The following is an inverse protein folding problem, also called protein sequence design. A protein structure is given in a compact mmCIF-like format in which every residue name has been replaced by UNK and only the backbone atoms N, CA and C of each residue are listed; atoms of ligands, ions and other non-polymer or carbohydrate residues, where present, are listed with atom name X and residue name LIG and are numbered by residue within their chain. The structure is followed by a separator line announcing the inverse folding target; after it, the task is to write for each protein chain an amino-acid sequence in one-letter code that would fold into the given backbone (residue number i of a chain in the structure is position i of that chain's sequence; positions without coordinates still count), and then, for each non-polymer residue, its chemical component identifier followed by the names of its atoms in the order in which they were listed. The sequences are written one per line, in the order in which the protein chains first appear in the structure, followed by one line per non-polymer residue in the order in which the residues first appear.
data_IF_791141388692
#
_entry.id   IF_791141388692
#
_cell.length_a   1.000
_cell.length_b   1.000
_cell.length_c   1.000
_cell.angle_alpha   90.00
_cell.angle_beta   90.00
_cell.angle_gamma   90.00
#
_symmetry.space_group_name_H-M   'P 1'
#
loop_
_entity.id
_entity.type
_entity.pdbx_description
1 polymer ?
#
# COMPACT_ATOMS: atom_id res chain seq x y z
N UNK A 1 18.63 -27.44 4.73
CA UNK A 1 19.65 -26.41 3.93
C UNK A 1 19.53 -25.33 4.85
N UNK A 2 20.61 -24.46 4.87
CA UNK A 2 20.60 -22.88 5.06
C UNK A 2 19.58 -22.34 4.61
N UNK A 3 19.12 -21.06 5.09
CA UNK A 3 18.91 -20.54 4.57
C UNK A 3 19.37 -19.07 4.31
N UNK A 4 18.51 -18.93 2.77
CA UNK A 4 19.82 -18.25 2.03
C UNK A 4 19.68 -16.70 2.68
N UNK A 5 20.42 -15.99 2.74
CA UNK A 5 20.60 -14.55 3.13
C UNK A 5 20.64 -13.45 1.89
N UNK A 6 19.89 -12.70 2.08
CA UNK A 6 19.77 -11.61 0.97
C UNK A 6 19.62 -10.39 1.51
N UNK A 7 20.36 -9.48 1.06
CA UNK A 7 20.12 -8.17 1.56
C UNK A 7 20.33 -7.45 -0.08
N UNK A 8 19.92 -6.19 0.70
CA UNK A 8 19.29 -5.02 -0.28
C UNK A 8 20.78 -3.22 -0.07
N UNK A 9 21.11 -2.81 -1.10
CA UNK A 9 21.73 -1.65 -0.88
C UNK A 9 20.95 -0.37 -2.16
N UNK A 10 20.92 0.34 -1.63
CA UNK A 10 19.97 1.62 -1.95
C UNK A 10 21.34 2.76 -2.09
N UNK A 11 21.57 3.52 -3.40
CA UNK A 11 22.57 4.26 -3.15
C UNK A 11 22.08 5.37 -3.99
N UNK A 12 22.22 6.58 -2.89
CA UNK A 12 21.57 8.18 -3.17
C UNK A 12 21.65 8.73 -2.01
N UNK A 13 22.16 9.84 -2.35
CA UNK A 13 21.92 11.01 -1.62
C UNK A 13 20.23 11.72 -1.28
N UNK A 14 19.69 11.36 -2.40
CA UNK A 14 18.45 12.10 -2.26
C UNK A 14 17.53 11.17 -1.38
N UNK A 15 17.59 10.15 -0.93
CA UNK A 15 17.10 8.92 -0.06
C UNK A 15 17.64 9.18 1.39
N UNK A 16 18.76 9.16 1.52
CA UNK A 16 19.15 10.23 2.83
C UNK A 16 18.41 11.17 3.61
N UNK A 17 18.81 12.39 2.43
CA UNK A 17 17.61 13.72 2.65
C UNK A 17 16.02 13.44 3.22
N UNK A 18 15.88 12.39 2.71
CA UNK A 18 14.40 12.67 2.71
C UNK A 18 13.92 12.96 1.46
N UNK A 19 14.32 13.28 0.19
CA UNK A 19 13.67 13.91 -1.20
C UNK A 19 12.95 12.58 -1.50
N UNK A 20 13.11 11.34 -1.63
CA UNK A 20 12.87 10.42 -1.79
C UNK A 20 12.45 9.45 -1.23
N UNK A 21 11.02 8.66 -1.17
CA UNK A 21 10.81 7.38 -0.63
C UNK A 21 11.61 6.38 -1.49
N UNK A 22 12.76 5.65 -0.60
CA UNK A 22 13.28 4.45 -0.97
C UNK A 22 12.02 3.41 -1.59
N UNK A 23 11.32 3.62 -2.46
CA UNK A 23 10.44 2.26 -3.00
C UNK A 23 10.84 0.79 -3.82
N UNK A 24 11.89 1.14 -3.94
CA UNK A 24 13.03 0.22 -4.76
C UNK A 24 13.16 -0.74 -3.63
N UNK A 25 13.74 -0.83 -2.74
CA UNK A 25 14.05 -2.08 -1.40
C UNK A 25 12.13 -1.96 -1.56
N UNK A 26 11.71 -1.83 -1.09
CA UNK A 26 10.12 -2.30 -0.55
C UNK A 26 9.56 -3.29 -1.88
N UNK A 27 9.44 -2.38 -2.63
CA UNK A 27 9.44 -3.61 -4.21
C UNK A 27 10.34 -4.79 -4.28
N UNK A 28 11.41 -4.21 -4.00
CA UNK A 28 12.26 -5.76 -3.93
C UNK A 28 11.84 -6.83 -2.80
N UNK A 29 11.96 -6.28 -1.51
CA UNK A 29 11.05 -7.01 -0.81
C UNK A 29 9.76 -8.09 -1.02
N UNK A 30 8.89 -7.46 -1.74
CA UNK A 30 7.92 -7.74 -1.76
C UNK A 30 7.82 -8.72 -3.25
N UNK A 31 8.64 -8.87 -4.32
CA UNK A 31 9.05 -9.43 -5.62
C UNK A 31 9.80 -11.04 -4.56
N UNK A 32 10.21 -10.72 -4.18
CA UNK A 32 11.29 -11.49 -3.23
C UNK A 32 10.66 -12.66 -2.00
N UNK A 33 9.56 -12.13 -1.75
CA UNK A 33 8.96 -12.70 -0.94
C UNK A 33 7.65 -13.46 -1.51
N UNK A 34 7.25 -12.82 -2.70
CA UNK A 34 6.26 -13.65 -3.18
C UNK A 34 7.09 -15.32 -4.25
N UNK A 35 8.11 -15.35 -4.57
CA UNK A 35 8.94 -15.78 -5.32
C UNK A 35 9.66 -16.97 -3.93
N UNK A 36 9.36 -17.09 -2.54
CA UNK A 36 9.83 -17.94 -1.88
C UNK A 36 11.39 -17.78 -1.36
N UNK A 37 11.73 -16.51 -1.27
CA UNK A 37 13.08 -16.17 -0.73
C UNK A 37 12.52 -14.65 0.72
N UNK A 38 13.36 -14.42 1.39
CA UNK A 38 13.33 -13.17 2.12
C UNK A 38 14.86 -12.10 2.09
N UNK A 39 14.32 -11.10 1.94
CA UNK A 39 14.85 -10.02 2.18
C UNK A 39 15.72 -9.55 3.46
N UNK A 40 16.77 -10.12 3.93
CA UNK A 40 17.22 -9.94 5.46
C UNK A 40 17.37 -8.69 5.83
N UNK A 41 18.10 -7.85 5.17
CA UNK A 41 18.27 -6.55 5.54
C UNK A 41 18.26 -5.32 4.34
N UNK A 42 17.94 -4.22 4.24
CA UNK A 42 17.85 -2.91 3.24
C UNK A 42 18.68 -1.92 4.00
N UNK A 43 19.79 -1.63 3.01
CA UNK A 43 20.81 -0.63 3.60
C UNK A 43 20.39 0.81 2.25
N UNK A 44 20.60 2.02 3.50
CA UNK A 44 20.22 2.83 2.29
C UNK A 44 21.94 3.88 2.66
N UNK A 45 22.47 4.40 1.66
CA UNK A 45 24.06 4.80 2.12
C UNK A 45 23.87 5.97 0.82
N UNK A 46 24.78 7.09 0.83
CA UNK A 46 25.40 7.96 0.39
C UNK A 46 26.02 7.37 -1.05
N UNK A 47 26.29 8.35 -2.12
CA UNK A 47 27.00 8.54 -3.20
C UNK A 47 28.39 8.85 -2.85
N UNK A 48 29.09 8.17 -1.51
CA UNK A 48 30.43 8.43 -1.52
C UNK A 48 31.25 6.68 -2.06
N UNK A 49 32.63 6.41 -2.08
CA UNK A 49 33.31 5.75 -2.36
C UNK A 49 33.70 5.01 -1.15
N UNK A 50 33.39 5.47 -0.06
CA UNK A 50 33.79 5.12 1.53
C UNK A 50 32.45 4.37 1.94
N UNK A 51 31.18 4.91 1.45
CA UNK A 51 30.13 4.76 2.11
C UNK A 51 30.01 3.56 1.57
N UNK A 52 30.01 3.22 0.21
CA UNK A 52 29.58 1.99 -1.11
C UNK A 52 30.61 0.88 -0.57
N UNK A 53 32.16 1.16 -0.35
CA UNK A 53 32.73 0.06 0.14
C UNK A 53 32.65 -0.60 1.44
N UNK A 54 32.19 0.52 2.33
CA UNK A 54 31.90 -0.09 4.17
C UNK A 54 30.58 -1.10 3.72
N UNK A 55 29.68 -0.81 3.07
CA UNK A 55 28.28 -1.33 2.48
C UNK A 55 28.64 -2.36 2.12
N UNK A 56 29.45 -2.72 1.17
CA UNK A 56 29.79 -4.31 0.62
C UNK A 56 30.48 -5.15 1.59
N UNK A 57 31.29 -4.59 2.24
CA UNK A 57 31.86 -5.22 3.30
C UNK A 57 31.20 -5.81 4.52
N UNK A 58 30.41 -5.03 4.64
CA UNK A 58 29.28 -5.34 5.70
C UNK A 58 28.04 -5.72 5.15
N UNK A 59 28.04 -6.76 3.71
CA UNK A 59 27.27 -7.65 3.19
C UNK A 59 28.07 -9.28 2.52
N UNK A 60 29.34 -9.23 3.16
CA UNK A 60 30.17 -10.26 2.50
C UNK A 60 29.50 -11.68 3.50
N UNK A 61 28.44 -11.15 4.52
CA UNK A 61 28.01 -12.30 4.72
C UNK A 61 26.80 -12.83 3.95
N UNK A 62 26.54 -12.51 3.16
CA UNK A 62 24.87 -12.63 2.51
C UNK A 62 25.62 -13.44 1.48
N UNK A 63 24.32 -14.07 0.78
CA UNK A 63 24.83 -15.48 -0.33
C UNK A 63 24.35 -14.05 -1.39
N UNK A 64 23.48 -13.37 -1.15
CA UNK A 64 23.52 -12.20 -2.44
C UNK A 64 22.61 -11.01 -1.93
N UNK A 65 23.64 -9.84 -2.66
CA UNK A 65 23.78 -8.67 -2.47
C UNK A 65 22.37 -7.92 -3.79
N UNK A 66 21.77 -7.27 -3.21
CA UNK A 66 21.23 -6.61 -4.55
C UNK A 66 21.15 -4.99 -4.56
N UNK A 67 22.22 -4.35 -5.21
CA UNK A 67 22.33 -2.93 -5.70
C UNK A 67 21.39 -2.50 -6.27
N UNK A 68 20.70 -0.87 -5.78
CA UNK A 68 20.30 -0.28 -6.71
C UNK A 68 21.06 1.35 -6.69
N UNK A 69 20.99 1.73 -7.51
CA UNK A 69 22.19 3.45 -8.08
C UNK A 69 23.14 3.54 -8.19
N UNK A 70 23.58 4.49 -8.55
CA UNK A 70 24.95 5.05 -9.03
C UNK A 70 25.24 4.44 -9.88
N UNK A 71 24.34 4.20 -11.09
CA UNK A 71 24.92 3.59 -12.27
C UNK A 71 24.87 4.61 -14.02
N UNK A 72 23.86 5.71 -13.78
CA UNK A 72 23.94 6.63 -14.39
C UNK A 72 25.06 7.09 -15.22
N UNK A 73 24.71 8.41 -16.03
CA UNK A 73 25.89 8.93 -16.98
C UNK A 73 26.71 10.40 -16.39
N UNK A 74 26.32 10.27 -14.89
CA UNK A 74 26.89 11.45 -14.30
C UNK A 74 27.62 11.49 -13.78
N UNK A 75 28.12 12.48 -13.14
CA UNK A 75 29.54 12.99 -12.36
C UNK A 75 29.70 12.34 -11.13
N UNK A 76 28.42 12.21 -10.18
CA UNK A 76 28.04 11.80 -9.59
C UNK A 76 28.28 10.19 -9.05
N UNK A 77 27.65 9.43 -10.22
CA UNK A 77 27.61 8.20 -10.65
C UNK A 77 28.78 7.65 -10.55
N UNK A 78 29.78 7.52 -9.39
CA UNK A 78 30.74 6.62 -8.80
C UNK A 78 30.82 5.39 -8.03
N UNK A 79 29.60 4.72 -8.65
CA UNK A 79 29.47 3.27 -8.13
C UNK A 79 30.07 2.38 -9.24
N UNK A 80 30.22 2.35 -9.86
CA UNK A 80 31.06 1.27 -11.07
C UNK A 80 32.69 1.71 -10.86
N UNK A 81 33.49 2.79 -10.98
CA UNK A 81 34.96 3.36 -10.33
C UNK A 81 35.01 1.97 -9.02
N UNK A 82 33.68 2.38 -8.39
CA UNK A 82 33.95 1.78 -6.68
C UNK A 82 33.87 0.15 -6.91
N UNK A 83 32.91 -0.28 -7.48
CA UNK A 83 33.05 -1.85 -7.81
C UNK A 83 34.49 -2.43 -8.51
N UNK A 84 34.41 -1.50 -9.12
CA UNK A 84 35.97 -2.04 -9.93
C UNK A 84 36.99 -2.07 -8.70
N UNK A 85 37.51 -1.13 -7.35
CA UNK A 85 38.41 -1.21 -6.04
C UNK A 85 37.94 -2.48 -5.57
N UNK A 86 36.60 -2.62 -5.29
CA UNK A 86 36.43 -3.31 -4.19
C UNK A 86 36.32 -5.22 -5.03
N UNK A 87 35.85 -5.44 -6.39
CA UNK A 87 36.45 -6.74 -6.93
C UNK A 87 37.57 -6.74 -7.56
N UNK A 88 38.68 -6.39 -7.63
CA UNK A 88 40.10 -5.67 -7.96
C UNK A 88 39.78 -5.89 -9.16
N UNK A 89 39.21 -4.93 -10.00
CA UNK A 89 38.76 -5.38 -11.16
C UNK A 89 39.45 -3.62 -12.30
N UNK A 90 39.21 -3.36 -13.75
CA UNK A 90 39.00 -2.55 -14.15
C UNK A 90 38.09 -2.03 -15.13
N UNK A 91 37.71 -1.14 -15.24
CA UNK A 91 36.89 -1.01 -16.52
C UNK A 91 37.21 -1.59 -17.91
N UNK A 92 36.25 -1.87 -18.16
CA UNK A 92 36.03 -2.25 -20.14
C UNK A 92 35.06 -1.95 -20.77
N UNK A 93 35.46 -2.01 -22.22
CA UNK A 93 34.33 -1.28 -23.41
C UNK A 93 33.35 -3.04 -23.20
N UNK A 94 32.41 -3.08 -23.15
CA UNK A 94 30.99 -3.91 -23.70
C UNK A 94 30.39 -4.06 -24.77
N UNK A 95 30.89 -4.18 -25.77
CA UNK A 95 30.08 -4.02 -26.96
C UNK A 95 28.59 -4.60 -26.76
N UNK A 96 28.10 -5.20 -26.03
CA UNK A 96 26.80 -5.75 -26.32
C UNK A 96 26.19 -4.90 -25.09
N UNK A 97 26.41 -3.85 -24.10
CA UNK A 97 25.91 -2.57 -23.71
C UNK A 97 25.77 -1.96 -24.55
N UNK A 98 26.87 -1.38 -24.99
CA UNK A 98 26.83 -0.38 -26.01
C UNK A 98 25.64 -0.40 -27.13
N UNK A 99 25.54 -1.77 -27.71
CA UNK A 99 24.06 -1.93 -28.83
C UNK A 99 23.50 -2.01 -28.31
N UNK A 100 23.14 -2.47 -26.95
CA UNK A 100 21.41 -1.88 -26.23
C UNK A 100 21.55 -0.65 -26.00
N UNK A 101 22.12 0.60 -25.53
CA UNK A 101 22.40 2.14 -25.45
C UNK A 101 21.65 2.13 -26.92
N UNK A 102 22.77 1.73 -28.08
CA UNK A 102 22.41 2.58 -29.39
C UNK A 102 20.71 2.25 -29.67
N UNK A 103 20.93 0.97 -29.54
CA UNK A 103 19.18 0.71 -29.81
C UNK A 103 18.30 1.31 -29.35
N UNK A 104 18.11 1.82 -27.94
CA UNK A 104 17.18 2.46 -26.97
C UNK A 104 17.23 4.00 -27.72
N UNK A 105 18.42 4.80 -27.94
CA UNK A 105 18.30 6.07 -28.53
C UNK A 105 17.94 5.81 -29.91
N UNK A 106 17.89 5.04 -30.67
CA UNK A 106 17.49 4.79 -32.52
C UNK A 106 15.89 4.82 -31.88
N UNK A 107 15.94 4.01 -31.07
CA UNK A 107 14.04 3.82 -30.98
C UNK A 107 13.70 5.43 -30.05
N UNK A 108 14.09 6.07 -29.61
CA UNK A 108 13.21 7.68 -28.96
C UNK A 108 14.01 8.34 -29.81
N UNK A 109 14.54 8.28 -30.92
CA UNK A 109 14.86 9.53 -31.95
C UNK A 109 15.98 10.18 -31.55
N UNK A 110 16.91 10.07 -30.35
CA UNK A 110 17.88 10.82 -29.66
C UNK A 110 19.24 10.34 -30.31
N UNK A 111 20.41 11.39 -30.15
CA UNK A 111 21.51 11.41 -30.93
C UNK A 111 22.39 10.75 -29.61
N UNK A 112 23.63 9.81 -29.69
CA UNK A 112 23.74 9.97 -28.68
C UNK A 112 25.06 10.68 -28.41
N UNK A 113 25.70 10.70 -26.92
CA UNK A 113 26.35 11.52 -26.85
C UNK A 113 27.93 10.50 -26.48
N UNK A 114 29.23 10.74 -26.21
CA UNK A 114 30.09 10.47 -25.63
C UNK A 114 30.25 10.17 -24.27
N UNK A 115 29.72 10.85 -23.22
CA UNK A 115 28.59 10.53 -22.23
C UNK A 115 27.89 9.20 -22.21
N UNK A 116 27.00 9.04 -22.79
CA UNK A 116 26.55 7.80 -23.19
C UNK A 116 27.12 6.96 -23.42
N UNK A 117 28.10 6.61 -24.61
CA UNK A 117 28.92 5.99 -24.82
C UNK A 117 30.04 5.21 -23.39
N UNK A 118 30.58 6.54 -22.93
CA UNK A 118 30.99 5.71 -21.54
C UNK A 118 29.84 4.70 -20.55
N UNK A 119 28.52 4.84 -20.35
CA UNK A 119 27.46 4.13 -20.22
C UNK A 119 28.08 2.27 -20.47
N UNK A 120 28.95 2.06 -21.27
CA UNK A 120 29.57 0.79 -22.06
C UNK A 120 30.22 0.74 -21.39
N UNK A 121 31.02 1.08 -20.46
CA UNK A 121 32.38 0.94 -20.08
C UNK A 121 31.72 0.16 -18.61
N UNK A 122 31.83 -1.05 -18.85
CA UNK A 122 31.65 -2.43 -17.21
C UNK A 122 33.05 -2.21 -16.77
N UNK A 123 32.85 -3.32 -15.44
CA UNK A 123 33.74 -3.81 -14.79
C UNK A 123 34.27 -5.60 -15.80
N UNK A 124 35.64 -5.79 -15.95
CA UNK A 124 35.62 -6.38 -16.78
C UNK A 124 35.56 -8.50 -16.07
N UNK A 125 35.23 -8.38 -15.10
CA UNK A 125 34.97 -9.57 -14.19
C UNK A 125 33.44 -9.54 -14.04
N UNK A 126 32.60 -8.24 -14.66
CA UNK A 126 31.11 -8.27 -13.83
C UNK A 126 30.65 -9.47 -15.82
N UNK A 127 29.59 -10.33 -15.27
CA UNK A 127 28.53 -10.60 -16.56
C UNK A 127 27.62 -9.52 -16.73
N UNK A 128 27.31 -8.95 -17.93
CA UNK A 128 26.28 -7.67 -18.34
C UNK A 128 24.89 -9.02 -18.40
N UNK A 129 24.16 -8.11 -18.25
CA UNK A 129 22.85 -8.24 -17.83
C UNK A 129 21.90 -7.17 -18.69
N UNK A 130 21.15 -7.41 -19.89
CA UNK A 130 20.88 -6.53 -20.54
C UNK A 130 19.47 -5.85 -20.17
N UNK A 131 19.78 -4.15 -20.07
CA UNK A 131 18.94 -3.08 -19.50
C UNK A 131 17.72 -2.89 -20.72
N UNK A 132 16.40 -3.57 -20.96
CA UNK A 132 15.97 -3.02 -22.13
C UNK A 132 14.68 -1.86 -21.98
N UNK A 133 14.60 -1.28 -21.03
CA UNK A 133 13.54 -0.79 -20.38
C UNK A 133 14.97 1.01 -20.32
N UNK A 134 16.27 0.81 -20.47
CA UNK A 134 16.98 1.67 -20.04
C UNK A 134 18.40 2.15 -20.58
N UNK A 135 18.96 2.93 -20.26
CA UNK A 135 20.76 2.85 -20.64
C UNK A 135 21.43 2.53 -20.03
N UNK A 136 21.31 2.59 -18.15
CA UNK A 136 22.03 2.06 -17.54
C UNK A 136 22.31 0.85 -17.38
N UNK A 137 23.57 0.10 -17.65
CA UNK A 137 23.81 -1.40 -17.31
C UNK A 137 23.43 -2.33 -16.13
N UNK A 138 22.97 -3.37 -15.70
CA UNK A 138 22.78 -4.06 -15.05
C UNK A 138 23.74 -5.13 -14.85
N UNK A 139 24.83 -5.61 -13.87
CA UNK A 139 25.82 -6.17 -13.33
C UNK A 139 25.50 -7.65 -12.99
N UNK A 140 26.44 -8.17 -12.93
CA UNK A 140 26.48 -9.41 -11.89
C UNK A 140 28.03 -9.90 -11.65
N UNK A 141 28.44 -9.67 -10.30
CA UNK A 141 29.45 -9.81 -9.98
C UNK A 141 29.51 -10.56 -8.61
N UNK A 142 30.69 -11.87 -8.76
CA UNK A 142 30.78 -12.57 -7.66
C UNK A 142 32.07 -12.59 -7.16
N UNK A 143 32.15 -12.49 -5.75
CA UNK A 143 33.71 -12.39 -4.94
C UNK A 143 33.35 -12.85 -3.28
N UNK A 144 34.31 -13.80 -2.86
CA UNK A 144 34.06 -15.17 -1.93
C UNK A 144 33.02 -15.47 -1.73
N UNK A 145 32.22 -16.16 -2.73
CA UNK A 145 30.71 -16.58 -2.95
C UNK A 145 29.79 -15.84 -2.81
N UNK A 146 29.77 -14.43 -2.62
CA UNK A 146 28.75 -13.60 -2.31
C UNK A 146 28.20 -13.16 -3.83
N UNK A 147 27.51 -13.34 -4.32
CA UNK A 147 26.75 -12.11 -5.59
C UNK A 147 26.37 -11.20 -4.83
N UNK A 148 26.49 -10.14 -6.14
CA UNK A 148 26.20 -8.61 -5.98
C UNK A 148 25.98 -8.22 -7.65
N UNK A 149 24.32 -8.35 -7.43
CA UNK A 149 23.42 -7.62 -8.49
C UNK A 149 23.28 -6.13 -8.52
N UNK A 150 23.55 -5.79 -9.50
CA UNK A 150 23.73 -4.11 -9.51
C UNK A 150 22.62 -3.61 -10.91
N UNK A 151 21.53 -2.95 -10.06
CA UNK A 151 20.48 -2.51 -10.76
C UNK A 151 20.73 -0.90 -10.35
N UNK A 152 19.97 -0.51 -12.06
CA UNK A 152 19.76 1.42 -11.86
C UNK A 152 18.48 1.59 -10.92
N UNK A 153 19.01 3.19 -10.06
CA UNK A 153 18.49 3.47 -9.28
C UNK A 153 16.60 3.99 -9.74
N UNK A 154 16.32 4.13 -10.81
CA UNK A 154 14.83 4.39 -11.85
C UNK A 154 14.49 3.28 -11.66
N UNK A 155 13.50 3.34 -10.95
CA UNK A 155 11.87 2.34 -10.14
C UNK A 155 11.30 1.40 -11.87
N UNK A 156 11.21 1.87 -13.03
CA UNK A 156 10.36 1.20 -13.99
C UNK A 156 11.65 0.29 -14.87
N UNK A 157 13.15 0.89 -14.37
CA UNK A 157 13.75 0.14 -15.15
C UNK A 157 14.47 -0.84 -14.32
N UNK A 158 14.82 -0.68 -12.82
CA UNK A 158 15.07 -1.55 -11.81
C UNK A 158 13.61 -2.95 -12.08
N UNK A 159 12.74 -2.36 -11.93
CA UNK A 159 11.34 -3.33 -11.98
C UNK A 159 11.64 -4.55 -12.99
N UNK A 160 11.95 -3.81 -13.80
CA UNK A 160 11.92 -4.72 -15.64
C UNK A 160 12.95 -5.80 -15.40
N UNK A 161 14.30 -5.10 -15.55
CA UNK A 161 15.34 -6.05 -15.17
C UNK A 161 14.88 -6.78 -13.91
N UNK A 162 14.49 -6.49 -12.93
CA UNK A 162 14.47 -7.49 -11.91
C UNK A 162 13.97 -8.79 -12.07
N UNK A 163 12.64 -8.34 -12.78
CA UNK A 163 11.67 -9.62 -13.24
C UNK A 163 12.18 -10.44 -14.41
N UNK A 164 12.65 -10.06 -15.49
CA UNK A 164 12.62 -10.67 -16.62
C UNK A 164 14.47 -11.01 -16.26
N UNK A 165 15.13 -10.79 -15.68
CA UNK A 165 17.02 -11.60 -16.23
C UNK A 165 17.21 -11.58 -14.39
N UNK A 166 17.10 -10.77 -13.53
CA UNK A 166 17.31 -11.46 -12.34
C UNK A 166 16.20 -12.33 -11.55
N UNK A 167 15.56 -12.02 -11.07
CA UNK A 167 14.54 -13.27 -10.72
C UNK A 167 14.61 -14.75 -10.88
N UNK A 168 14.54 -14.88 -12.10
CA UNK A 168 15.32 -15.87 -12.72
C UNK A 168 16.56 -16.58 -13.11
N UNK A 169 17.52 -15.87 -12.62
CA UNK A 169 19.06 -16.05 -12.66
C UNK A 169 19.09 -16.50 -10.86
N UNK A 170 18.36 -16.06 -10.06
CA UNK A 170 18.16 -16.19 -8.57
C UNK A 170 17.62 -17.55 -8.05
N UNK A 171 16.42 -17.40 -8.82
CA UNK A 171 15.75 -18.62 -8.91
C UNK A 171 16.27 -20.08 -9.31
N UNK A 172 17.19 -19.73 -10.43
CA UNK A 172 18.36 -21.06 -10.68
C UNK A 172 19.32 -21.52 -10.06
N UNK A 173 19.86 -20.49 -9.18
CA UNK A 173 20.79 -20.30 -8.42
C UNK A 173 21.00 -20.68 -6.75
N UNK A 174 19.64 -20.64 -6.72
CA UNK A 174 19.49 -20.73 -4.98
C UNK A 174 17.63 -21.14 -4.85
N UNK A 175 18.09 -22.25 -3.68
CA UNK A 175 16.92 -22.75 -3.54
C UNK A 175 15.44 -21.74 -2.76
N UNK A 176 14.59 -21.82 -3.09
CA UNK A 176 13.45 -20.81 -2.70
C UNK A 176 12.47 -21.81 -1.64
N UNK A 177 12.30 -21.37 -0.36
CA UNK A 177 11.40 -22.08 0.30
C UNK A 177 9.73 -21.17 0.26
N UNK A 178 9.06 -21.93 -0.33
CA UNK A 178 7.35 -21.10 -0.41
C UNK A 178 6.95 -20.85 0.60
N UNK A 179 6.57 -19.11 0.42
CA UNK A 179 6.09 -18.21 1.21
C UNK A 179 4.93 -18.00 1.08
N UNK A 180 4.02 -18.42 1.78
CA UNK A 180 2.49 -17.75 1.50
C UNK A 180 1.71 -16.99 2.80
N UNK A 181 0.55 -16.10 2.05
CA UNK A 181 -0.08 -15.16 3.30
C UNK A 181 -1.36 -15.26 3.11
N UNK A 182 -2.08 -14.85 4.29
CA UNK A 182 -3.36 -14.76 4.18
C UNK A 182 -3.51 -13.19 4.69
N UNK A 183 -4.14 -12.34 4.10
CA UNK A 183 -4.63 -11.13 4.34
C UNK A 183 -6.28 -10.69 4.87
N UNK A 184 -6.29 -10.20 6.43
CA UNK A 184 -7.54 -10.21 6.78
C UNK A 184 -7.18 -8.63 7.14
N UNK A 185 -8.55 -8.13 6.82
CA UNK A 185 -8.74 -6.97 6.68
C UNK A 185 -10.34 -6.35 7.70
N UNK A 186 -10.01 -5.85 9.13
CA UNK A 186 -10.44 -5.24 9.89
C UNK A 186 -10.99 -4.05 10.62
N UNK A 187 -12.11 -4.02 11.10
CA UNK A 187 -12.64 -2.48 11.57
C UNK A 187 -13.29 -2.67 12.54
N UNK A 188 -13.34 -1.22 13.22
CA UNK A 188 -14.77 -0.95 14.33
C UNK A 188 -13.98 -1.65 15.82
N UNK A 189 -12.83 -1.95 15.63
CA UNK A 189 -11.61 -2.55 17.22
C UNK A 189 -10.72 -1.65 17.14
N UNK A 190 -10.04 -1.51 17.60
CA UNK A 190 -8.62 -0.58 18.09
C UNK A 190 -7.46 -2.33 18.12
N UNK A 191 -6.49 -2.10 17.41
CA UNK A 191 -5.11 -3.27 17.80
C UNK A 191 -5.40 -4.00 18.61
N UNK A 192 -5.22 -3.05 20.38
CA UNK A 192 -4.54 -3.70 21.22
C UNK A 192 -5.88 -4.66 21.54
N UNK A 193 -7.09 -4.35 21.22
CA UNK A 193 -8.05 -5.02 21.98
C UNK A 193 -8.62 -6.16 20.79
N UNK A 194 -7.90 -5.97 19.69
CA UNK A 194 -7.71 -7.00 18.73
C UNK A 194 -7.39 -8.38 18.92
N UNK A 195 -6.00 -7.61 19.57
CA UNK A 195 -4.72 -8.70 19.99
C UNK A 195 -5.35 -9.20 21.59
N UNK A 196 -5.78 -8.75 21.91
CA UNK A 196 -6.05 -9.66 23.03
C UNK A 196 -7.42 -10.80 22.81
N UNK A 197 -8.09 -10.23 22.16
CA UNK A 197 -9.05 -11.08 21.87
C UNK A 197 -8.94 -12.36 21.37
N UNK A 198 -7.83 -11.95 20.33
CA UNK A 198 -6.93 -13.60 19.83
C UNK A 198 -5.96 -13.98 20.50
N UNK A 199 -5.79 -13.14 21.26
CA UNK A 199 -4.53 -13.74 21.61
C UNK A 199 -4.09 -15.26 22.04
N UNK A 200 -5.11 -16.18 22.41
CA UNK A 200 -5.19 -17.66 22.41
C UNK A 200 -4.69 -18.16 21.28
N UNK A 201 -5.31 -18.10 20.15
CA UNK A 201 -5.06 -18.09 19.31
C UNK A 201 -4.25 -18.53 18.64
N UNK A 202 -3.39 -16.55 19.06
CA UNK A 202 -1.95 -16.53 18.22
C UNK A 202 -0.99 -17.28 18.74
N UNK A 203 -1.07 -17.21 20.61
CA UNK A 203 -0.28 -18.10 21.33
C UNK A 203 -0.09 -19.61 20.72
N UNK A 204 -1.07 -20.38 20.03
CA UNK A 204 -1.28 -21.57 19.68
C UNK A 204 -0.73 -21.74 18.24
N UNK A 205 -0.46 -20.70 17.25
CA UNK A 205 0.00 -20.74 15.48
C UNK A 205 1.79 -21.29 15.88
N UNK A 206 1.31 -22.65 14.71
CA UNK A 206 2.45 -23.06 14.00
C UNK A 206 3.58 -22.66 14.07
N UNK A 207 5.13 -23.03 14.70
CA UNK A 207 6.58 -22.04 14.76
C UNK A 207 6.86 -21.35 13.62
N UNK A 208 6.06 -22.23 12.38
CA UNK A 208 6.51 -21.64 11.27
C UNK A 208 5.29 -21.00 10.52
N UNK A 209 4.38 -20.55 11.10
CA UNK A 209 3.28 -19.12 10.67
C UNK A 209 3.92 -17.97 11.74
N UNK A 210 3.45 -16.82 11.20
CA UNK A 210 3.89 -15.62 11.84
C UNK A 210 2.39 -14.44 11.40
N UNK A 211 2.06 -13.91 12.92
CA UNK A 211 1.10 -12.71 12.48
C UNK A 211 1.77 -11.70 12.82
N UNK A 212 1.05 -10.52 11.58
CA UNK A 212 1.58 -9.12 12.24
C UNK A 212 0.41 -8.36 11.97
N UNK A 213 0.40 -7.73 12.84
CA UNK A 213 -0.63 -5.99 12.94
C UNK A 213 0.00 -5.09 12.22
N UNK A 214 -1.08 -4.64 11.19
CA UNK A 214 -0.46 -3.35 10.59
C UNK A 214 -1.99 -2.54 10.75
N UNK A 215 -1.57 -1.57 11.95
CA UNK A 215 -2.91 -0.49 11.98
C UNK A 215 -2.73 0.30 10.93
N UNK A 216 -3.95 1.00 10.31
CA UNK A 216 -4.38 2.24 9.47
C UNK A 216 -5.15 2.95 10.18
N UNK A 217 -5.59 3.47 9.73
CA UNK A 217 -6.90 4.85 9.92
C UNK A 217 -7.88 4.41 10.25
N UNK A 218 -8.27 3.83 11.73
CA UNK A 218 -9.88 3.16 11.84
C UNK A 218 -9.88 1.46 11.25
N UNK A 219 -8.60 1.16 11.27
CA UNK A 219 -8.65 -0.28 10.37
C UNK A 219 -7.23 -0.97 11.07
N UNK A 220 -7.65 -2.50 11.40
CA UNK A 220 -5.90 -3.52 11.69
C UNK A 220 -6.01 -4.51 10.46
N UNK A 221 -4.95 -4.37 9.57
CA UNK A 221 -4.60 -5.37 8.84
C UNK A 221 -4.03 -6.21 9.62
N UNK A 222 -4.64 -7.61 9.61
CA UNK A 222 -3.66 -8.78 10.12
C UNK A 222 -3.28 -9.43 8.55
N UNK A 223 -2.08 -9.88 9.31
CA UNK A 223 -1.28 -10.82 8.20
C UNK A 223 -0.99 -12.01 8.75
N UNK A 224 -1.97 -13.02 8.47
CA UNK A 224 -0.96 -14.40 8.62
C UNK A 224 0.03 -14.92 7.93
N UNK A 225 0.95 -14.93 7.71
CA UNK A 225 2.05 -15.92 6.82
C UNK A 225 3.03 -16.95 7.16
N UNK A 226 4.05 -17.38 6.24
CA UNK A 226 4.48 -18.48 6.59
C UNK A 226 5.65 -19.02 5.57
N UNK A 227 6.35 -19.77 6.07
CA UNK A 227 7.26 -20.53 5.01
C UNK A 227 7.34 -21.92 5.58
N UNK A 228 7.41 -22.91 4.81
CA UNK A 228 7.77 -24.49 4.68
C UNK A 228 7.93 -24.79 3.24
N UNK A 229 8.75 -26.37 3.55
CA UNK A 229 8.88 -27.31 2.12
C UNK A 229 7.84 -27.24 1.55
N UNK A 230 6.70 -27.90 2.14
CA UNK A 230 5.39 -28.35 1.30
C UNK A 230 4.69 -27.06 1.27
N UNK A 231 4.98 -26.30 0.28
CA UNK A 231 3.52 -25.46 -0.54
C UNK A 231 2.27 -25.73 -0.17
N UNK A 232 1.50 -26.85 -0.29
CA UNK A 232 0.41 -27.36 -0.17
C UNK A 232 0.10 -27.28 1.14
N UNK A 233 0.89 -28.14 2.12
CA UNK A 233 0.59 -28.20 3.63
C UNK A 233 0.53 -26.39 4.18
N UNK A 234 1.28 -25.81 3.58
CA UNK A 234 1.62 -24.28 4.39
C UNK A 234 0.50 -24.00 3.74
N UNK A 235 -0.13 -23.92 2.57
CA UNK A 235 -1.75 -22.99 2.31
C UNK A 235 -2.82 -23.96 3.07
N UNK A 236 -2.78 -25.39 3.16
CA UNK A 236 -3.85 -25.98 3.90
C UNK A 236 -3.82 -25.10 5.55
N UNK A 237 -3.19 -25.50 5.75
CA UNK A 237 -2.56 -24.74 7.44
C UNK A 237 -3.22 -23.67 7.53
N UNK A 238 -2.63 -22.21 6.32
CA UNK A 238 -2.97 -20.98 6.90
C UNK A 238 -4.56 -20.70 6.60
N UNK A 239 -5.29 -21.94 5.62
CA UNK A 239 -6.63 -21.58 5.25
C UNK A 239 -7.44 -21.85 6.70
N UNK A 240 -6.88 -23.04 7.47
CA UNK A 240 -7.49 -23.41 8.84
C UNK A 240 -7.15 -22.72 9.61
N UNK A 241 -6.28 -21.97 9.93
CA UNK A 241 -5.97 -21.07 10.98
C UNK A 241 -6.76 -19.98 10.56
N UNK A 242 -7.16 -19.20 9.37
CA UNK A 242 -7.77 -18.12 9.34
C UNK A 242 -9.52 -18.67 9.23
N UNK A 243 -9.60 -19.95 9.16
CA UNK A 243 -11.05 -20.34 9.34
C UNK A 243 -11.24 -20.30 11.02
N UNK A 244 -10.42 -20.51 11.82
CA UNK A 244 -10.12 -20.50 13.40
C UNK A 244 -10.19 -19.32 13.48
N UNK A 245 -9.87 -18.12 13.32
CA UNK A 245 -9.68 -16.69 13.87
C UNK A 245 -11.15 -15.84 13.26
N UNK A 246 -11.92 -16.19 11.96
CA UNK A 246 -12.93 -16.02 11.37
C UNK A 246 -13.81 -16.28 12.53
N UNK A 247 -14.40 -17.47 13.44
CA UNK A 247 -14.91 -17.44 14.46
C UNK A 247 -14.94 -16.56 15.24
N UNK A 248 -13.32 -15.96 15.59
CA UNK A 248 -13.56 -15.24 16.68
C UNK A 248 -13.48 -13.54 16.89
N UNK A 249 -13.47 -13.06 15.38
CA UNK A 249 -13.45 -11.95 15.54
C UNK A 249 -14.60 -11.35 14.20
N UNK A 250 -15.59 -11.95 13.89
CA UNK A 250 -16.62 -12.03 12.32
C UNK A 250 -17.22 -11.03 12.17
N UNK A 251 -17.64 -10.38 13.58
CA UNK A 251 -17.92 -8.64 13.15
C UNK A 251 -17.59 -8.08 13.04
N UNK A 252 -15.86 -7.96 13.10
CA UNK A 252 -14.86 -6.87 12.46
C UNK A 252 -14.56 -7.26 11.17
N UNK A 253 -14.21 -8.23 10.74
CA UNK A 253 -13.63 -8.53 9.37
C UNK A 253 -14.53 -7.85 8.04
N UNK A 254 -14.38 -7.23 7.77
CA UNK A 254 -14.71 -6.62 6.38
C UNK A 254 -14.16 -7.06 5.09
N UNK A 255 -13.09 -7.20 4.95
CA UNK A 255 -12.10 -8.61 3.72
C UNK A 255 -11.48 -9.57 3.94
N UNK A 256 -11.02 -10.38 3.01
CA UNK A 256 -10.41 -11.84 3.20
C UNK A 256 -9.33 -11.52 1.96
N UNK A 257 -8.92 -10.11 1.92
CA UNK A 257 -7.95 -10.20 1.49
C UNK A 257 -7.46 -8.35 1.52
N UNK A 258 -6.16 -7.93 0.70
CA UNK A 258 -5.41 -6.62 1.23
C UNK A 258 -6.74 -6.05 0.00
N UNK A 259 -7.69 -5.18 0.26
CA UNK A 259 -8.53 -4.03 -0.27
C UNK A 259 -8.90 -3.53 0.66
N UNK A 260 -9.28 -1.86 0.57
CA UNK A 260 -9.67 -1.19 1.06
C UNK A 260 -10.81 -1.35 1.16
N UNK A 261 -11.86 -0.60 2.06
CA UNK A 261 -13.11 -0.56 2.81
C UNK A 261 -14.51 -0.39 1.60
N UNK A 262 -14.29 1.00 0.47
CA UNK A 262 -14.29 1.51 -0.44
C UNK A 262 -14.63 0.46 -1.73
N UNK A 263 -13.36 -0.18 -1.85
CA UNK A 263 -13.64 -1.95 -2.97
C UNK A 263 -15.05 -2.44 -2.29
N UNK A 264 -14.28 -3.00 -0.98
CA UNK A 264 -15.64 -4.14 -0.81
C UNK A 264 -17.02 -3.55 -0.99
N UNK A 265 -17.44 -2.51 -0.56
CA UNK A 265 -18.72 -1.46 -0.32
C UNK A 265 -18.89 -1.93 -1.82
N UNK A 266 -18.05 -1.15 -3.01
CA UNK A 266 -18.69 -1.19 -4.13
C UNK A 266 -18.90 -2.59 -4.84
N UNK A 267 -18.23 -3.34 -4.35
CA UNK A 267 -18.16 -5.28 -4.57
C UNK A 267 -19.76 -5.43 -4.25
N UNK A 268 -20.14 -5.18 -2.90
CA UNK A 268 -21.31 -5.66 -2.26
C UNK A 268 -22.65 -4.91 -3.47
N UNK A 269 -22.43 -3.16 -3.43
CA UNK A 269 -23.69 -2.54 -4.40
C UNK A 269 -23.51 -3.82 -5.59
N UNK A 270 -22.85 -3.59 -6.21
CA UNK A 270 -22.68 -4.03 -7.53
C UNK A 270 -23.03 -5.43 -7.84
N UNK A 271 -22.62 -6.37 -6.84
CA UNK A 271 -23.69 -7.70 -6.64
C UNK A 271 -25.31 -7.70 -6.20
N UNK A 272 -25.71 -6.88 -5.35
CA UNK A 272 -27.10 -6.31 -5.21
C UNK A 272 -28.07 -5.54 -6.30
N UNK A 273 -27.55 -5.01 -7.27
CA UNK A 273 -27.64 -3.84 -8.19
C UNK A 273 -28.49 -2.50 -7.71
N UNK A 274 -27.52 -2.61 -6.44
CA UNK A 274 -28.48 -1.07 -5.04
C UNK A 274 -26.82 -0.07 -5.51
N UNK A 275 -27.33 1.04 -4.94
CA UNK A 275 -26.56 2.39 -5.82
C UNK A 275 -26.39 3.27 -4.28
N UNK A 276 -25.56 4.40 -4.31
CA UNK A 276 -25.68 5.00 -2.85
C UNK A 276 -25.20 6.50 -3.12
N UNK A 277 -25.67 7.05 -2.17
CA UNK A 277 -25.01 8.83 -2.88
C UNK A 277 -24.70 9.21 -1.09
N UNK A 278 -23.46 10.15 -1.35
CA UNK A 278 -23.01 10.94 -0.10
C UNK A 278 -23.11 12.78 -0.19
N UNK A 279 -23.32 13.02 1.71
CA UNK A 279 -23.33 14.42 1.67
C UNK A 279 -22.81 14.59 2.98
N UNK A 280 -21.59 15.45 2.23
CA UNK A 280 -20.22 15.47 2.84
C UNK A 280 -19.82 17.06 3.53
N UNK A 281 -19.98 17.06 5.02
CA UNK A 281 -19.16 18.46 5.70
C UNK A 281 -18.06 18.40 5.67
N UNK A 282 -17.33 17.71 7.14
CA UNK A 282 -16.28 17.91 7.67
C UNK A 282 -15.13 17.06 6.42
N UNK A 283 -16.05 15.85 5.94
CA UNK A 283 -14.77 15.15 4.87
C UNK A 283 -14.70 15.54 4.06
N UNK A 284 -15.41 16.86 3.08
CA UNK A 284 -14.71 17.67 2.35
C UNK A 284 -15.20 17.12 0.65
N UNK A 285 -15.33 15.65 0.37
CA UNK A 285 -15.84 14.99 -0.81
C UNK A 285 -14.97 14.05 -1.02
N UNK A 286 -14.07 13.55 0.19
CA UNK A 286 -13.36 12.72 0.37
C UNK A 286 -13.61 10.85 0.22
N UNK A 287 -15.22 11.21 0.63
CA UNK A 287 -15.81 9.66 0.57
C UNK A 287 -15.93 9.43 -0.90
N UNK A 288 -16.51 10.85 -1.83
CA UNK A 288 -16.76 10.71 -3.40
C UNK A 288 -15.51 10.15 -4.05
N UNK A 289 -14.40 11.08 -3.45
CA UNK A 289 -13.16 10.61 -3.99
C UNK A 289 -12.70 9.01 -3.93
N UNK A 290 -12.75 8.39 -2.62
CA UNK A 290 -12.29 7.42 -2.34
C UNK A 290 -12.96 6.37 -3.49
N UNK A 291 -14.53 5.95 -3.64
CA UNK A 291 -15.21 5.47 -4.37
C UNK A 291 -14.89 5.72 -5.65
N UNK A 292 -14.29 7.12 -6.72
CA UNK A 292 -14.37 7.34 -7.96
C UNK A 292 -12.85 6.67 -8.12
N UNK A 293 -11.90 5.98 -7.50
CA UNK A 293 -10.62 5.68 -7.75
C UNK A 293 -10.67 4.35 -8.41
N UNK A 294 -12.24 4.15 -8.16
CA UNK A 294 -12.60 2.72 -8.28
C UNK A 294 -13.22 2.66 -9.49
N UNK A 295 -12.43 1.99 -10.91
CA UNK A 295 -13.26 2.00 -12.37
C UNK A 295 -14.40 0.95 -12.50
N UNK A 296 -15.56 1.93 -12.67
CA UNK A 296 -16.73 1.28 -13.26
C UNK A 296 -17.67 1.77 -11.59
N UNK A 297 -17.29 2.88 -10.68
CA UNK A 297 -17.79 3.07 -9.78
C UNK A 297 -19.15 4.03 -10.17
N UNK A 298 -19.28 4.27 -11.64
CA UNK A 298 -20.86 5.04 -11.58
C UNK A 298 -22.02 4.39 -11.72
N UNK A 299 -21.39 2.46 -11.65
CA UNK A 299 -22.89 1.58 -11.77
C UNK A 299 -23.47 1.85 -10.03
N UNK A 300 -22.89 2.50 -9.05
CA UNK A 300 -23.23 2.26 -7.86
C UNK A 300 -23.16 3.51 -7.38
N UNK A 301 -22.22 4.16 -8.03
CA UNK A 301 -22.28 5.84 -7.06
C UNK A 301 -22.88 7.23 -8.07
N UNK A 302 -24.47 7.68 -7.26
CA UNK A 302 -24.98 8.52 -7.73
C UNK A 302 -24.61 9.97 -7.94
N UNK A 303 -23.55 10.08 -6.56
CA UNK A 303 -23.00 11.61 -6.91
C UNK A 303 -23.28 12.23 -5.10
N UNK A 304 -22.32 12.98 -5.36
CA UNK A 304 -21.98 13.24 -4.00
C UNK A 304 -22.24 15.04 -3.23
N UNK A 305 -23.08 15.49 -2.37
CA UNK A 305 -23.51 16.98 -2.16
C UNK A 305 -22.87 17.58 -1.08
N UNK A 306 -21.16 18.29 -1.47
CA UNK A 306 -20.36 19.14 -0.24
C UNK A 306 -21.33 20.40 0.05
N UNK A 307 -21.64 19.99 1.17
CA UNK A 307 -22.42 20.97 2.30
C UNK A 307 -21.93 21.37 2.72
N UNK A 308 -20.66 22.23 2.89
CA UNK A 308 -19.58 22.63 3.89
C UNK A 308 -20.20 23.86 4.73
N UNK A 309 -20.75 24.99 4.29
CA UNK A 309 -21.37 25.72 4.94
C UNK A 309 -22.73 25.53 5.12
N UNK A 310 -22.96 26.22 6.51
CA UNK A 310 -24.34 25.65 7.24
C UNK A 310 -25.26 26.10 6.37
N UNK A 311 -26.00 27.36 5.55
CA UNK A 311 -27.05 27.19 4.85
C UNK A 311 -27.27 25.88 3.56
N UNK A 312 -25.90 25.61 3.18
CA UNK A 312 -26.25 24.90 2.12
C UNK A 312 -26.67 23.73 2.53
N UNK A 313 -26.96 23.22 3.94
CA UNK A 313 -27.83 21.71 4.17
C UNK A 313 -29.11 21.76 4.15
N UNK A 314 -29.51 23.05 3.97
CA UNK A 314 -30.76 23.71 4.04
C UNK A 314 -30.85 23.41 2.17
N UNK A 315 -30.28 24.33 1.71
CA UNK A 315 -30.34 24.83 0.93
C UNK A 315 -30.79 23.58 -0.50
N UNK A 316 -29.66 22.66 -0.61
CA UNK A 316 -29.25 21.53 -1.10
C UNK A 316 -29.98 20.15 -0.45
N UNK A 317 -30.12 19.91 0.32
CA UNK A 317 -30.32 18.92 0.94
C UNK A 317 -31.75 19.04 1.67
N UNK A 318 -32.51 19.66 1.90
CA UNK A 318 -33.75 20.19 2.26
C UNK A 318 -33.79 19.93 4.39
N UNK A 319 -32.59 19.82 4.99
CA UNK A 319 -32.66 19.90 6.13
C UNK A 319 -32.82 21.47 6.28
N UNK A 320 -34.06 20.52 7.81
CA UNK A 320 -35.00 22.29 8.38
C UNK A 320 -33.85 22.89 9.07
N UNK A 321 -34.17 24.84 8.70
CA UNK A 321 -33.49 25.71 9.39
C UNK A 321 -33.43 25.31 11.09
N UNK A 322 -35.17 25.29 11.28
CA UNK A 322 -35.23 24.83 12.86
C UNK A 322 -34.71 24.03 13.28
N UNK A 323 -33.75 22.80 12.76
CA UNK A 323 -33.22 21.44 13.50
C UNK A 323 -32.01 22.08 13.53
N UNK A 324 -31.37 23.07 12.38
CA UNK A 324 -29.70 23.19 12.64
C UNK A 324 -29.70 24.10 14.27
N UNK A 325 -30.84 25.26 14.31
CA UNK A 325 -30.72 26.26 15.27
C UNK A 325 -30.78 25.83 16.88
N UNK A 326 -31.86 24.38 16.66
CA UNK A 326 -32.43 24.00 17.75
C UNK A 326 -31.01 22.77 18.52
N UNK A 327 -30.71 21.85 17.44
CA UNK A 327 -29.77 21.06 17.68
C UNK A 327 -28.23 21.15 17.23
N UNK A 328 -28.05 22.02 16.70
CA UNK A 328 -26.65 22.64 16.30
C UNK A 328 -26.49 21.83 15.05
N UNK A 329 -25.58 22.05 14.09
CA UNK A 329 -24.76 21.47 12.96
C UNK A 329 -24.41 20.33 12.65
N UNK A 330 -23.67 19.94 14.02
CA UNK A 330 -22.74 18.68 14.32
C UNK A 330 -23.88 18.07 15.30
N UNK A 331 -24.72 17.26 15.12
CA UNK A 331 -25.91 16.47 15.60
C UNK A 331 -26.64 15.50 14.83
N UNK A 332 -27.00 14.92 15.66
CA UNK A 332 -27.80 13.55 15.22
C UNK A 332 -28.52 13.78 13.95
N UNK A 333 -29.56 14.93 14.65
CA UNK A 333 -31.07 15.16 13.69
C UNK A 333 -30.41 15.58 12.43
N UNK A 334 -29.16 16.44 12.28
CA UNK A 334 -28.62 17.21 11.09
C UNK A 334 -28.22 16.40 10.25
N UNK A 335 -26.89 15.14 10.78
CA UNK A 335 -26.37 13.97 9.82
C UNK A 335 -28.01 13.15 9.22
N UNK A 336 -28.97 12.50 10.23
CA UNK A 336 -29.78 12.19 9.57
C UNK A 336 -30.87 12.64 8.67
N UNK A 337 -31.10 14.04 8.74
CA UNK A 337 -31.54 15.16 7.67
C UNK A 337 -30.90 14.95 6.43
N UNK A 338 -29.14 15.12 6.40
CA UNK A 338 -28.49 14.91 5.48
C UNK A 338 -28.44 13.95 4.58
N UNK A 339 -28.06 12.69 5.47
CA UNK A 339 -28.30 11.10 4.59
C UNK A 339 -29.27 11.06 4.20
N UNK A 340 -31.19 11.34 4.54
CA UNK A 340 -32.48 11.13 3.92
C UNK A 340 -32.13 12.11 2.51
N UNK A 341 -31.93 13.60 2.74
CA UNK A 341 -31.87 14.24 1.90
C UNK A 341 -31.09 14.30 0.61
N UNK A 342 -29.98 13.63 0.95
CA UNK A 342 -29.14 13.17 -0.13
C UNK A 342 -29.38 11.95 -1.05
N UNK A 343 -30.17 11.12 -0.09
CA UNK A 343 -30.49 10.12 -1.26
C UNK A 343 -31.57 9.71 -1.57
N UNK A 344 -32.69 11.45 -1.36
CA UNK A 344 -33.84 11.54 -2.04
C UNK A 344 -33.22 12.54 -3.11
N UNK A 345 -32.64 13.26 -3.13
CA UNK A 345 -31.95 14.18 -4.37
C UNK A 345 -31.34 13.37 -5.14
N UNK A 346 -30.73 12.25 -5.26
CA UNK A 346 -29.74 11.48 -6.01
C UNK A 346 -30.29 10.24 -6.39
N UNK A 347 -31.64 10.10 -5.86
CA UNK A 347 -32.62 9.00 -6.16
C UNK A 347 -31.90 7.60 -5.94
N UNK A 348 -31.07 7.61 -4.98
CA UNK A 348 -30.29 6.18 -4.57
C UNK A 348 -30.72 5.68 -3.76
N UNK A 349 -30.21 4.29 -3.50
CA UNK A 349 -30.83 3.31 -2.58
C UNK A 349 -30.69 3.50 -0.92
N UNK A 350 -29.14 3.89 -1.04
CA UNK A 350 -28.68 4.38 0.12
C UNK A 350 -28.48 6.28 0.17
N UNK A 351 -28.53 6.76 1.33
CA UNK A 351 -27.58 7.94 1.67
C UNK A 351 -26.41 7.63 2.42
N UNK A 352 -25.63 8.45 2.45
CA UNK A 352 -24.25 8.69 3.47
C UNK A 352 -23.79 9.96 3.74
N UNK A 353 -23.98 10.48 4.97
CA UNK A 353 -23.96 11.83 5.28
C UNK A 353 -22.68 12.25 6.15
N UNK A 354 -21.87 12.76 6.34
CA UNK A 354 -20.89 13.04 7.47
C UNK A 354 -21.30 14.57 7.72
N UNK A 355 -21.28 15.20 9.73
CA UNK A 355 -20.98 16.61 9.52
C UNK A 355 -19.98 16.46 11.27
N UNK A 356 -19.58 17.35 11.35
CA UNK A 356 -18.56 17.55 12.15
C UNK A 356 -16.89 18.63 12.52
N UNK A 357 -16.42 18.45 13.78
CA UNK A 357 -15.28 19.27 13.28
C UNK A 357 -14.33 18.27 13.49
N UNK A 358 -13.60 18.73 12.81
CA UNK A 358 -11.98 17.96 12.14
C UNK A 358 -10.94 18.76 12.19
N UNK A 359 -11.10 20.24 13.02
CA UNK A 359 -10.22 20.98 13.78
C UNK A 359 -9.57 21.52 12.79
N UNK A 360 -8.33 22.33 13.58
CA UNK A 360 -7.67 21.97 14.69
C UNK A 360 -8.13 22.78 15.74
N UNK A 361 -9.53 23.84 14.95
CA UNK A 361 -10.10 24.77 15.75
C UNK A 361 -11.65 24.40 15.56
N UNK A 362 -12.42 25.29 16.00
CA UNK A 362 -14.13 24.90 16.26
C UNK A 362 -14.74 24.16 17.13
N UNK A 363 -14.27 23.33 18.26
CA UNK A 363 -14.63 22.49 19.23
C UNK A 363 -15.06 23.48 20.00
N UNK A 364 -16.33 22.68 20.45
CA UNK A 364 -16.97 22.84 21.83
C UNK A 364 -16.82 22.24 22.91
N UNK A 365 -17.04 22.49 24.36
CA UNK A 365 -17.47 21.16 25.49
C UNK A 365 -18.25 20.13 25.20
N UNK A 366 -19.21 20.50 24.59
CA UNK A 366 -19.90 19.12 23.78
C UNK A 366 -20.02 18.76 22.76
N UNK A 367 -19.26 19.27 21.90
CA UNK A 367 -18.65 18.40 20.42
C UNK A 367 -16.86 19.13 20.46
N UNK A 368 -16.15 18.74 21.13
CA UNK A 368 -14.54 18.54 20.85
C UNK A 368 -14.34 18.40 19.81
N UNK A 369 -12.83 18.78 18.99
CA UNK A 369 -12.55 18.79 18.34
C UNK A 369 -12.30 17.19 17.82
N UNK A 370 -12.65 16.60 16.70
CA UNK A 370 -12.68 15.49 16.19
C UNK A 370 -13.73 14.69 16.52
N UNK A 371 -15.18 15.43 17.12
CA UNK A 371 -16.37 14.85 17.25
C UNK A 371 -16.80 15.04 15.79
N UNK A 372 -17.56 13.50 14.89
CA UNK A 372 -17.80 13.65 13.94
C UNK A 372 -19.15 12.49 13.98
N UNK A 373 -20.51 12.85 13.40
CA UNK A 373 -21.41 12.23 13.31
C UNK A 373 -21.53 12.04 12.11
N UNK A 374 -22.26 10.57 11.59
CA UNK A 374 -22.27 9.30 10.32
C UNK A 374 -23.98 8.85 10.60
N UNK A 375 -24.13 9.19 9.18
CA UNK A 375 -25.44 8.68 9.09
C UNK A 375 -25.70 8.07 8.05
N UNK A 376 -26.48 7.63 7.79
CA UNK A 376 -26.81 6.23 7.10
C UNK A 376 -28.10 6.24 6.26
N UNK A 377 -28.57 6.93 5.41
CA UNK A 377 -30.51 6.17 4.96
C UNK A 377 -30.98 5.14 4.17
N UNK A 378 -31.75 4.86 3.91
CA UNK A 378 -32.09 3.62 3.34
C UNK A 378 -33.69 3.73 3.52
N UNK A 379 -33.79 2.64 2.47
CA UNK A 379 -35.95 2.70 2.63
C UNK A 379 -36.31 2.19 4.16
N UNK A 380 -35.46 1.34 5.11
CA UNK A 380 -35.73 1.03 6.38
C UNK A 380 -35.72 2.05 7.05
N UNK A 381 -34.93 3.61 7.01
CA UNK A 381 -34.87 4.39 7.89
C UNK A 381 -33.58 4.96 7.85
N UNK A 382 -33.32 5.51 8.98
CA UNK A 382 -31.65 6.28 9.40
C UNK A 382 -31.23 5.83 10.17
N UNK A 383 -30.20 5.02 9.98
CA UNK A 383 -29.34 5.08 11.15
C UNK A 383 -27.97 5.95 11.69
N UNK A 384 -27.68 6.49 12.58
CA UNK A 384 -26.67 7.44 12.96
C UNK A 384 -25.67 6.93 14.22
N UNK A 385 -24.32 7.58 14.12
CA UNK A 385 -23.69 6.99 15.33
C UNK A 385 -22.25 8.28 15.31
N UNK A 386 -22.30 8.92 16.87
CA UNK A 386 -21.56 9.32 17.07
C UNK A 386 -20.04 9.21 17.41
N UNK A 387 -18.67 9.57 16.71
CA UNK A 387 -17.67 8.91 16.66
C UNK A 387 -16.57 10.39 17.30
N UNK A 388 -15.34 9.97 17.50
CA UNK A 388 -14.48 10.72 17.84
C UNK A 388 -13.04 10.33 17.57
N UNK A 389 -12.45 11.53 16.62
CA UNK A 389 -11.55 10.64 15.69
C UNK A 389 -10.26 11.11 16.49
N UNK A 390 -10.47 11.96 17.25
CA UNK A 390 -8.62 12.88 17.91
C UNK A 390 -8.58 14.17 17.26
N UNK A 391 -7.39 14.82 17.27
CA UNK A 391 -7.64 16.42 17.41
C UNK A 391 -6.93 16.31 15.54
N UNK A 392 -6.36 15.60 14.63
CA UNK A 392 -5.67 15.86 13.72
C UNK A 392 -6.69 16.04 12.18
N UNK A 393 -6.95 16.79 11.96
CA UNK A 393 -7.41 16.82 10.68
C UNK A 393 -7.34 15.97 9.80
N UNK A 394 -6.67 15.87 9.22
CA UNK A 394 -6.47 14.54 8.46
C UNK A 394 -7.02 13.35 8.73
N UNK A 395 -6.23 13.12 9.94
CA UNK A 395 -7.07 11.59 10.39
C UNK A 395 -8.37 12.22 10.68
N UNK A 396 -8.52 13.05 11.11
CA UNK A 396 -10.24 12.75 11.61
C UNK A 396 -11.03 12.63 10.27
N UNK A 397 -10.55 13.35 9.24
CA UNK A 397 -11.07 13.44 7.81
C UNK A 397 -11.11 11.72 7.28
N UNK A 398 -10.15 11.26 7.40
CA UNK A 398 -9.84 9.82 7.06
C UNK A 398 -10.62 8.66 7.81
N UNK A 399 -10.57 9.03 9.06
CA UNK A 399 -11.40 8.18 9.95
C UNK A 399 -12.79 7.79 9.73
N UNK A 400 -13.22 9.31 9.50
CA UNK A 400 -14.60 9.62 9.17
C UNK A 400 -15.46 9.22 7.73
N UNK A 401 -14.11 8.64 6.83
CA UNK A 401 -14.23 8.18 5.50
C UNK A 401 -14.40 6.78 5.66
N UNK A 402 -13.64 6.32 6.44
CA UNK A 402 -13.77 4.65 6.72
C UNK A 402 -15.12 4.58 7.35
N UNK A 403 -15.35 4.72 8.56
CA UNK A 403 -16.59 4.73 9.10
C UNK A 403 -17.73 4.88 8.48
N UNK A 404 -18.04 5.99 7.38
CA UNK A 404 -18.76 6.19 6.90
C UNK A 404 -19.22 5.24 5.36
N UNK A 405 -17.89 4.33 5.32
CA UNK A 405 -17.95 2.93 4.35
C UNK A 405 -18.52 2.04 5.45
N UNK A 406 -18.09 1.82 6.61
CA UNK A 406 -18.23 0.49 7.08
C UNK A 406 -19.94 0.78 7.80
N UNK A 407 -20.22 1.80 8.21
CA UNK A 407 -22.00 1.67 8.64
C UNK A 407 -22.58 1.82 7.23
N UNK A 408 -22.50 2.24 6.15
CA UNK A 408 -22.83 1.81 4.72
C UNK A 408 -23.10 0.22 4.61
N UNK A 409 -21.70 -0.26 4.27
CA UNK A 409 -21.70 -1.77 4.31
C UNK A 409 -22.67 -2.53 5.42
N UNK A 410 -22.43 -1.97 6.75
CA UNK A 410 -23.21 -2.70 7.80
C UNK A 410 -24.81 -2.64 7.01
N UNK A 411 -25.29 -1.71 6.59
CA UNK A 411 -26.68 -1.48 5.93
C UNK A 411 -27.31 -2.39 4.87
N UNK A 412 -25.85 -2.16 3.81
CA UNK A 412 -26.35 -3.17 2.86
C UNK A 412 -26.76 -4.80 3.05
N UNK A 413 -25.62 -5.31 4.20
CA UNK A 413 -25.93 -6.50 4.84
C UNK A 413 -26.94 -6.48 5.41
N UNK A 414 -27.37 -6.00 6.32
CA UNK A 414 -28.27 -5.46 7.22
C UNK A 414 -29.97 -5.68 5.94
N UNK A 415 -29.95 -5.37 4.93
CA UNK A 415 -30.83 -5.03 4.13
C UNK A 415 -31.54 -6.13 3.43
N UNK A 416 -30.47 -7.35 3.44
CA UNK A 416 -30.67 -8.53 2.70
C UNK A 416 -30.94 -9.52 3.27
N UNK A 417 -30.74 -9.76 4.64
CA UNK A 417 -31.15 -10.63 5.78
C UNK A 417 -32.76 -10.94 5.72
N UNK A 418 -33.56 -9.58 5.64
CA UNK A 418 -35.04 -9.66 5.75
C UNK A 418 -35.78 -10.43 4.19
N UNK A 419 -35.19 -10.25 3.42
CA UNK A 419 -35.25 -10.83 1.46
C UNK A 419 -35.56 -12.34 1.58
N UNK A 420 -35.03 -13.24 2.69
CA UNK A 420 -35.12 -14.62 2.95
C UNK A 420 -35.80 -15.43 3.82
N UNK A 421 -36.31 -14.52 4.31
CA UNK A 421 -37.09 -15.20 5.30
C UNK A 421 -38.58 -15.14 5.18
#
# INVERSE_FOLDING_TARGET
MSEIIIKNISIGDELLIGQVINTNAAWLGEQLSGAGFQLDSALTIGDSEKAIIDAFNACMDADLVLVTGGLGPTADDITKPTVCKFFDTELEFCQAAYDNIVSIFNRRGFQMSERNRGQAMLPKSCQYIPNTYGTAPCMWLEKNGVVFAFMPGVPYEMKGIFNDELLPRIKQRFHAVPYEKRVIMTTGIGESFLADKIKDWEDHLPDFLSLAYLPQYGMVRLRLSGRHESADFLRKTLDSEVEKLKTLISEYIFAMQDQPIERTVFDLLINKGMTFASAESCTGGNIAHAITLIPGSSEVFKGTAVTYATPMKTKVLGVLAETIEKHGVVSQEVVEGMATGVRNLMEADFGVATTGIAGPSGGTEENPVGTVWIGVASAKGVVSKRFNFGKERENVINRATIMAFEMLREEILAHTENIVS
#
